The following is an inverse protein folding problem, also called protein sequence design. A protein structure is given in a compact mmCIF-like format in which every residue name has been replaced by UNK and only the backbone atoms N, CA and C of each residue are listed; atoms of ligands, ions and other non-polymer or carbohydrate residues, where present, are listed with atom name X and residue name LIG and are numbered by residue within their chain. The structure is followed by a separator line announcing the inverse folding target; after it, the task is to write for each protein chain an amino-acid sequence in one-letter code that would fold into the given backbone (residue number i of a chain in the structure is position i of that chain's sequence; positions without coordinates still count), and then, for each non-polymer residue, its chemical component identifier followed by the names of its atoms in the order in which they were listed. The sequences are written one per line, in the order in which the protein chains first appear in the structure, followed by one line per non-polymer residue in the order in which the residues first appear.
data_IF_575671365589
#
_entry.id   IF_575671365589
#
_cell.length_a   1.000
_cell.length_b   1.000
_cell.length_c   1.000
_cell.angle_alpha   90.00
_cell.angle_beta   90.00
_cell.angle_gamma   90.00
#
_symmetry.space_group_name_H-M   'P 1'
#
loop_
_entity.id
_entity.type
_entity.pdbx_description
1 polymer ?
#
# COMPACT_ATOMS: atom_id res chain seq x y z
N UNK A 1 15.93 16.25 -3.44
CA UNK A 1 17.45 15.65 -3.67
C UNK A 1 17.28 14.27 -4.50
N UNK A 2 17.77 14.53 -5.87
CA UNK A 2 17.47 13.02 -6.72
C UNK A 2 18.70 11.84 -6.32
N UNK A 3 18.15 10.97 -6.18
CA UNK A 3 18.93 10.00 -5.56
C UNK A 3 18.65 8.45 -6.30
N UNK A 4 19.40 8.63 -7.52
CA UNK A 4 19.56 8.07 -8.48
C UNK A 4 20.51 6.33 -8.33
N UNK A 5 21.12 6.14 -7.08
CA UNK A 5 22.13 4.93 -6.50
C UNK A 5 20.65 4.09 -5.89
N UNK A 6 20.13 5.00 -5.36
CA UNK A 6 18.37 4.41 -5.02
C UNK A 6 18.26 3.20 -5.79
N UNK A 7 18.14 3.65 -7.48
CA UNK A 7 17.21 2.39 -8.39
C UNK A 7 18.46 1.66 -8.78
N UNK A 8 19.44 1.35 -9.03
CA UNK A 8 20.85 0.36 -8.78
C UNK A 8 20.22 -1.01 -8.39
N UNK A 9 20.15 -1.86 -9.11
CA UNK A 9 19.62 -3.06 -8.53
C UNK A 9 20.56 -4.03 -8.04
N UNK A 10 20.49 -4.14 -6.55
CA UNK A 10 21.33 -4.91 -6.09
C UNK A 10 21.00 -6.76 -5.70
N UNK A 11 19.93 -7.20 -6.86
CA UNK A 11 20.36 -8.40 -7.19
C UNK A 11 18.62 -8.48 -8.06
N UNK A 12 18.64 -9.27 -8.56
CA UNK A 12 17.52 -9.51 -9.89
C UNK A 12 17.16 -11.04 -10.05
N UNK A 13 16.01 -11.52 -10.07
CA UNK A 13 15.41 -12.90 -10.23
C UNK A 13 14.57 -12.73 -11.00
N UNK A 14 14.80 -13.76 -11.89
CA UNK A 14 13.57 -14.44 -13.07
C UNK A 14 13.10 -15.38 -13.12
N UNK A 15 11.81 -15.20 -13.46
CA UNK A 15 11.12 -16.82 -14.39
C UNK A 15 11.52 -17.13 -15.15
N UNK A 16 10.89 -18.07 -16.13
CA UNK A 16 11.16 -18.61 -17.30
C UNK A 16 11.02 -17.23 -18.11
N UNK A 17 11.13 -17.38 -19.39
CA UNK A 17 10.89 -16.53 -20.37
C UNK A 17 9.50 -16.16 -20.81
N UNK A 18 8.94 -14.90 -20.72
CA UNK A 18 7.66 -14.09 -20.78
C UNK A 18 7.34 -14.00 -19.27
N UNK A 19 7.51 -14.84 -17.99
CA UNK A 19 6.97 -14.46 -16.80
C UNK A 19 7.62 -13.30 -16.39
N UNK A 20 6.81 -13.31 -15.37
CA UNK A 20 7.62 -11.84 -13.95
C UNK A 20 8.94 -12.06 -13.86
N UNK A 21 9.90 -10.55 -13.23
CA UNK A 21 10.78 -10.61 -12.76
C UNK A 21 10.73 -9.78 -11.63
N UNK A 22 11.79 -10.47 -10.63
CA UNK A 22 12.11 -9.47 -9.46
C UNK A 22 13.26 -8.57 -9.11
N UNK A 23 13.09 -7.56 -8.35
CA UNK A 23 14.93 -6.80 -9.03
C UNK A 23 14.65 -6.16 -7.18
N UNK A 24 15.80 -6.31 -6.21
CA UNK A 24 15.76 -6.02 -5.35
C UNK A 24 16.91 -4.08 -5.50
N UNK A 25 16.43 -3.64 -5.27
CA UNK A 25 17.48 -2.36 -4.75
C UNK A 25 17.46 -2.07 -3.46
N UNK A 26 17.91 -0.63 -2.68
CA UNK A 26 18.10 -0.45 -1.47
C UNK A 26 16.40 -0.01 -1.08
N UNK A 27 16.03 0.63 -1.99
CA UNK A 27 14.11 0.79 -1.72
C UNK A 27 13.08 -0.39 -1.39
N UNK A 28 13.95 -2.23 -1.63
CA UNK A 28 12.95 -2.76 -1.49
C UNK A 28 13.31 -4.02 -2.91
N UNK A 29 12.39 -4.56 -2.49
CA UNK A 29 11.83 -5.70 -4.38
C UNK A 29 11.06 -5.02 -4.42
N UNK A 30 11.02 -4.85 -5.87
CA UNK A 30 10.06 -4.38 -7.03
C UNK A 30 9.71 -6.03 -7.94
N UNK A 31 8.79 -6.48 -8.14
CA UNK A 31 8.11 -7.15 -9.15
C UNK A 31 7.60 -6.48 -10.51
N UNK A 32 8.37 -6.68 -11.70
CA UNK A 32 8.32 -6.70 -13.11
C UNK A 32 7.65 -7.50 -13.85
N UNK A 33 6.49 -7.14 -14.65
CA UNK A 33 6.04 -8.43 -15.87
C UNK A 33 4.17 -8.64 -15.21
N UNK A 34 3.78 -9.91 -15.50
CA UNK A 34 2.40 -10.20 -15.52
C UNK A 34 2.75 -11.27 -14.64
N UNK A 35 1.79 -10.32 -13.39
CA UNK A 35 1.41 -11.24 -12.14
C UNK A 35 0.54 -11.68 -12.44
N UNK A 36 0.58 -13.30 -12.45
CA UNK A 36 -0.46 -14.63 -12.66
C UNK A 36 -1.12 -15.12 -11.45
N UNK A 37 -2.53 -14.30 -11.01
CA UNK A 37 -3.32 -14.92 -9.26
C UNK A 37 -4.57 -15.60 -10.50
N UNK A 38 -4.29 -16.63 -9.89
CA UNK A 38 -5.49 -17.81 -10.86
C UNK A 38 -5.71 -17.81 -11.97
N UNK A 39 -4.62 -17.73 -13.07
CA UNK A 39 -4.60 -18.09 -14.40
C UNK A 39 -5.20 -16.60 -14.99
N UNK A 40 -5.66 -15.98 -14.38
CA UNK A 40 -6.06 -14.75 -14.95
C UNK A 40 -4.95 -13.41 -15.31
N UNK A 41 -4.74 -12.84 -16.12
CA UNK A 41 -3.59 -11.68 -16.01
C UNK A 41 -4.25 -10.68 -14.93
N UNK A 42 -3.65 -10.40 -13.99
CA UNK A 42 -4.29 -9.64 -12.93
C UNK A 42 -3.07 -8.50 -13.56
N UNK A 43 -3.74 -7.27 -13.69
CA UNK A 43 -3.07 -5.85 -14.08
C UNK A 43 -2.73 -5.74 -12.19
N UNK A 44 -1.83 -6.98 -11.52
CA UNK A 44 -1.55 -6.32 -9.93
C UNK A 44 -0.60 -5.16 -10.44
N UNK A 45 -0.72 -4.21 -9.10
CA UNK A 45 0.05 -3.36 -8.75
C UNK A 45 1.34 -2.91 -9.68
N UNK A 46 0.73 -1.58 -10.40
CA UNK A 46 1.51 -0.21 -10.48
C UNK A 46 1.98 0.49 -9.54
N UNK A 47 3.24 -0.07 -9.06
CA UNK A 47 4.48 0.42 -8.79
C UNK A 47 4.69 1.88 -9.46
N UNK A 48 3.79 2.80 -9.58
CA UNK A 48 4.00 4.04 -9.90
C UNK A 48 4.76 4.75 -8.64
N UNK A 49 6.20 4.97 -9.21
CA UNK A 49 6.97 6.44 -8.56
C UNK A 49 6.89 7.61 -8.80
N UNK A 50 5.96 8.40 -7.93
CA UNK A 50 5.69 9.58 -8.20
C UNK A 50 7.15 10.56 -7.67
N UNK A 51 7.99 10.16 -8.97
CA UNK A 51 8.85 11.78 -8.75
C UNK A 51 8.14 12.86 -8.83
N UNK A 52 8.03 13.25 -7.96
CA UNK A 52 7.56 14.88 -7.22
C UNK A 52 8.92 15.70 -8.44
N UNK A 53 7.99 16.11 -9.42
CA UNK A 53 8.91 17.08 -10.76
C UNK A 53 8.90 18.45 -9.23
N UNK A 54 9.55 19.03 -9.39
CA UNK A 54 9.94 20.24 -8.80
C UNK A 54 9.26 21.47 -9.49
N UNK A 55 7.72 21.27 -9.44
CA UNK A 55 7.42 22.28 -10.18
C UNK A 55 5.98 22.72 -8.84
N UNK A 56 5.81 23.40 -8.01
CA UNK A 56 5.05 24.45 -7.46
C UNK A 56 3.29 24.61 -6.92
N UNK A 57 2.59 23.14 -6.84
CA UNK A 57 1.52 23.16 -6.54
C UNK A 57 1.59 21.64 -5.70
N UNK A 58 2.03 21.71 -4.35
CA UNK A 58 2.11 20.76 -3.46
C UNK A 58 0.52 19.93 -3.60
N UNK A 59 -0.52 20.82 -3.11
CA UNK A 59 -1.35 20.62 -3.38
C UNK A 59 -2.29 19.64 -4.70
N UNK A 60 -1.65 19.94 -5.67
CA UNK A 60 -2.05 18.87 -6.93
C UNK A 60 -1.35 17.90 -6.72
N UNK A 61 -0.29 17.36 -5.85
CA UNK A 61 0.53 15.91 -5.74
C UNK A 61 -0.43 15.27 -4.84
N UNK A 62 -0.74 16.49 -3.87
CA UNK A 62 -1.41 15.62 -2.47
C UNK A 62 -2.89 15.27 -3.34
N UNK A 63 -3.79 15.85 -4.12
CA UNK A 63 -4.53 16.04 -4.80
C UNK A 63 -4.79 14.18 -5.75
N UNK A 64 -3.73 14.20 -6.19
CA UNK A 64 -3.14 13.22 -7.23
C UNK A 64 -3.08 11.46 -6.44
N UNK A 65 -2.52 11.65 -5.13
CA UNK A 65 -1.97 11.00 -4.20
C UNK A 65 -3.26 9.98 -3.52
N UNK A 66 -4.14 11.26 -2.66
CA UNK A 66 -5.59 10.63 -2.54
C UNK A 66 -6.16 10.36 -3.31
N UNK A 67 -6.45 10.63 -4.14
CA UNK A 67 -7.35 10.04 -5.24
C UNK A 67 -6.97 8.46 -6.42
N UNK A 68 -5.01 8.55 -5.80
CA UNK A 68 -5.23 7.31 -6.37
C UNK A 68 -4.98 5.98 -5.62
N UNK A 69 -5.26 5.91 -4.07
CA UNK A 69 -5.26 4.87 -2.72
C UNK A 69 -6.55 4.98 -2.84
N UNK A 70 -7.58 5.75 -3.52
CA UNK A 70 -8.95 4.94 -3.37
C UNK A 70 -9.57 4.77 -4.25
N UNK A 71 -8.50 4.29 -5.42
CA UNK A 71 -9.09 3.37 -6.94
C UNK A 71 -9.08 2.14 -6.51
N UNK A 72 -8.33 1.39 -5.24
CA UNK A 72 -8.35 0.44 -4.52
C UNK A 72 -9.95 0.03 -4.26
N UNK A 73 -11.15 0.66 -4.67
CA UNK A 73 -12.41 0.61 -4.47
C UNK A 73 -12.86 -0.57 -5.11
N UNK A 74 -12.29 -1.39 -5.26
CA UNK A 74 -13.47 -2.56 -5.61
C UNK A 74 -14.63 -3.08 -4.63
N UNK A 75 -15.44 -2.88 -5.04
CA UNK A 75 -16.65 -2.92 -3.69
C UNK A 75 -16.66 -4.54 -2.72
N UNK A 76 -15.63 -4.32 -1.39
CA UNK A 76 -15.43 -5.97 -0.96
C UNK A 76 -14.44 -5.85 -0.35
N UNK A 77 -13.54 -4.90 -0.49
CA UNK A 77 -12.32 -4.81 0.12
C UNK A 77 -12.24 -3.88 1.49
N UNK A 78 -13.45 -4.41 2.72
CA UNK A 78 -13.23 -4.07 3.83
C UNK A 78 -12.78 -5.41 4.12
N UNK A 79 -11.66 -5.15 4.86
CA UNK A 79 -10.96 -6.51 5.18
C UNK A 79 -11.56 -7.08 6.56
N UNK A 80 -11.40 -7.83 6.74
CA UNK A 80 -12.17 -8.54 7.90
C UNK A 80 -12.26 -8.00 9.13
N UNK A 81 -10.37 -7.89 9.27
CA UNK A 81 -10.02 -6.67 10.36
C UNK A 81 -10.96 -5.42 10.69
N UNK A 82 -10.67 -4.65 9.61
CA UNK A 82 -11.50 -3.57 9.45
C UNK A 82 -13.08 -3.86 10.10
N UNK A 83 -13.43 -4.91 9.32
CA UNK A 83 -15.09 -4.68 10.60
C UNK A 83 -14.97 -5.16 12.00
N UNK A 84 -14.14 -5.97 12.12
CA UNK A 84 -13.73 -6.76 13.62
C UNK A 84 -13.28 -4.78 14.37
N UNK A 85 -12.61 -3.91 13.76
CA UNK A 85 -12.06 -3.04 14.39
C UNK A 85 -13.11 -1.90 14.57
N UNK A 86 -14.18 -1.85 13.70
CA UNK A 86 -15.15 -0.36 13.62
C UNK A 86 -16.34 -1.40 14.57
N UNK A 87 -16.51 -2.86 14.75
CA UNK A 87 -17.41 -3.18 15.55
C UNK A 87 -16.87 -3.06 16.93
N UNK A 88 -16.09 -3.47 17.26
CA UNK A 88 -15.59 -3.14 18.92
C UNK A 88 -15.52 -1.09 19.12
N UNK A 89 -14.87 -0.49 18.12
CA UNK A 89 -15.01 0.63 18.34
C UNK A 89 -16.11 1.16 18.54
N UNK A 90 -16.88 0.62 17.71
CA UNK A 90 -19.00 1.28 18.33
C UNK A 90 -19.18 0.88 19.54
N UNK A 91 -18.60 -0.22 19.78
CA UNK A 91 -19.40 -0.52 21.41
C UNK A 91 -18.39 0.22 22.66
N UNK A 92 -17.42 0.28 22.21
CA UNK A 92 -16.56 0.74 23.40
C UNK A 92 -15.87 2.18 23.13
N UNK A 93 -16.30 3.22 22.11
CA UNK A 93 -16.01 4.11 22.50
C UNK A 93 -16.87 5.16 23.73
N UNK A 94 -15.92 5.73 24.49
CA UNK A 94 -16.27 6.03 25.50
C UNK A 94 -15.78 7.87 25.91
N UNK A 95 -16.39 8.84 26.22
CA UNK A 95 -15.97 10.20 26.57
C UNK A 95 -15.69 10.21 28.08
N UNK A 96 -14.02 10.17 28.40
CA UNK A 96 -13.85 10.39 29.46
C UNK A 96 -13.17 11.37 29.89
N UNK A 97 -13.34 12.99 30.58
CA UNK A 97 -13.09 13.97 30.29
C UNK A 97 -12.75 14.62 29.35
N UNK A 98 -13.85 14.73 28.44
CA UNK A 98 -14.15 15.31 27.56
C UNK A 98 -13.04 14.66 26.02
N UNK A 99 -12.64 13.52 26.16
CA UNK A 99 -11.39 12.78 25.33
C UNK A 99 -12.03 11.52 24.58
N UNK A 100 -12.36 11.45 23.85
CA UNK A 100 -12.49 10.12 23.35
C UNK A 100 -11.45 8.99 23.65
N UNK A 101 -11.78 7.79 24.17
CA UNK A 101 -11.06 6.73 24.46
C UNK A 101 -11.81 5.87 23.53
N UNK A 102 -10.49 5.47 22.74
CA UNK A 102 -10.93 4.03 22.06
C UNK A 102 -9.71 3.09 22.30
N UNK A 103 -10.39 1.78 22.89
CA UNK A 103 -9.04 0.55 22.91
C UNK A 103 -8.51 0.24 21.78
N UNK A 104 -7.15 -0.31 22.00
CA UNK A 104 -6.16 -0.89 20.67
C UNK A 104 -6.65 -2.30 20.62
N UNK A 105 -6.95 -2.09 18.98
CA UNK A 105 -7.78 -3.39 18.70
C UNK A 105 -6.78 -4.62 18.44
N UNK A 106 -5.43 -4.38 18.92
CA UNK A 106 -4.77 -5.69 18.39
C UNK A 106 -4.28 -6.13 20.28
N UNK A 107 -4.23 -5.23 20.84
CA UNK A 107 -3.73 -5.97 22.68
C UNK A 107 -3.93 -6.98 22.98
N UNK A 108 -2.80 -8.05 22.14
CA UNK A 108 -2.80 -9.36 23.56
C UNK A 108 -2.92 -10.45 22.66
N UNK A 109 -3.15 -10.34 21.04
CA UNK A 109 -2.68 -11.31 20.20
C UNK A 109 -1.07 -11.44 20.22
N UNK A 110 -0.62 -12.44 20.37
CA UNK A 110 0.89 -12.65 20.35
C UNK A 110 1.11 -13.65 18.85
N UNK A 111 1.95 -13.65 18.53
CA UNK A 111 2.68 -14.20 17.10
C UNK A 111 1.57 -15.72 17.49
#
# INVERSE_FOLDING_TARGET
MDAPQAFIPLEVRTGKSGDAFAMRTCLGWTVNGPTRVNGLAVHSSECRSLVAKTETHLEGQIKAIWNQDFVCKEEGASLVEDKRVINLWSRTIDTVKDHYQLPMPFRGEGP
#
